data_IF_850933367016
#
_entry.id   IF_850933367016
#
_cell.length_a   1.000
_cell.length_b   1.000
_cell.length_c   1.000
_cell.angle_alpha   90.00
_cell.angle_beta   90.00
_cell.angle_gamma   90.00
#
_symmetry.space_group_name_H-M   'P 1'
#
loop_
_entity.id
_entity.type
_entity.pdbx_description
1 polymer ?
#
# COMPACT_ATOMS: atom_id res chain seq x y z
N UNK A 1 -11.81 -8.26 11.72
CA UNK A 1 -11.23 -9.11 10.40
C UNK A 1 -9.95 -9.16 9.87
N UNK A 2 -9.14 -10.00 10.06
CA UNK A 2 -7.60 -9.72 9.96
C UNK A 2 -7.50 -10.39 8.76
N UNK A 3 -6.70 -10.10 7.74
CA UNK A 3 -5.74 -10.34 6.15
C UNK A 3 -4.11 -10.59 6.47
N UNK A 4 -4.10 -11.80 6.79
CA UNK A 4 -2.67 -12.71 6.39
C UNK A 4 -2.35 -12.46 5.36
N UNK A 5 -1.15 -11.23 5.03
CA UNK A 5 -0.56 -11.32 3.37
C UNK A 5 0.99 -10.70 3.90
N UNK A 6 1.58 -11.88 2.67
CA UNK A 6 2.68 -11.54 2.67
C UNK A 6 3.23 -10.06 2.08
N UNK A 7 4.37 -9.52 2.55
CA UNK A 7 4.45 -8.27 2.00
C UNK A 7 5.76 -8.28 0.48
N UNK A 8 5.64 -8.07 -0.14
CA UNK A 8 6.26 -8.48 -1.62
C UNK A 8 7.12 -7.11 -2.04
N UNK A 9 6.47 -5.92 -2.07
CA UNK A 9 7.14 -4.36 -2.18
C UNK A 9 6.30 -3.13 -1.67
N UNK A 10 7.51 -2.44 -1.13
CA UNK A 10 7.40 -1.17 -0.53
C UNK A 10 7.56 -0.17 -1.58
N UNK A 11 7.01 0.62 -2.24
CA UNK A 11 6.90 1.22 -3.23
C UNK A 11 7.29 2.76 -2.85
N UNK A 12 8.51 3.77 -3.59
CA UNK A 12 8.46 4.86 -2.77
C UNK A 12 7.75 5.61 -2.58
N UNK A 13 7.86 6.42 -1.47
CA UNK A 13 6.94 7.94 -0.85
C UNK A 13 6.29 8.45 -2.04
N UNK A 14 4.82 8.97 -2.49
CA UNK A 14 5.32 9.60 -3.30
C UNK A 14 4.20 10.71 -2.20
N UNK A 15 4.99 12.43 -2.51
CA UNK A 15 5.12 13.39 -2.03
C UNK A 15 4.23 14.39 -2.79
N UNK A 16 3.40 15.37 -2.21
CA UNK A 16 2.83 16.38 -3.65
C UNK A 16 2.07 17.33 -2.66
N UNK A 17 2.01 18.43 -2.86
CA UNK A 17 1.41 20.04 -2.82
C UNK A 17 0.14 20.06 -3.16
N UNK A 18 -1.01 19.77 -2.30
CA UNK A 18 -2.68 19.82 -2.70
C UNK A 18 -2.74 21.28 -2.51
N UNK A 19 -4.24 21.31 -2.34
CA UNK A 19 -4.71 22.18 -2.20
C UNK A 19 -4.61 23.27 -0.60
N UNK A 20 -5.03 21.47 0.44
CA UNK A 20 -4.82 21.51 1.52
C UNK A 20 -3.65 21.51 2.53
N UNK A 21 -2.07 21.63 1.37
CA UNK A 21 -1.22 21.31 1.95
C UNK A 21 -0.26 20.33 1.59
N UNK A 22 0.78 20.01 2.20
CA UNK A 22 1.51 18.83 1.73
C UNK A 22 0.86 17.37 2.16
N UNK A 23 0.71 16.44 1.40
CA UNK A 23 -0.03 15.50 1.19
C UNK A 23 1.48 14.34 1.36
N UNK A 24 1.79 13.47 1.72
CA UNK A 24 2.48 11.93 1.57
C UNK A 24 1.47 10.76 1.79
N UNK A 25 1.84 9.90 0.62
CA UNK A 25 1.09 8.78 0.24
C UNK A 25 2.05 7.67 -0.03
N UNK A 26 2.11 6.56 0.89
CA UNK A 26 2.95 5.32 0.86
C UNK A 26 2.15 4.27 0.30
N UNK A 27 2.57 3.65 -0.99
CA UNK A 27 1.92 2.46 -1.40
C UNK A 27 2.55 1.17 -1.31
N UNK A 28 1.95 -0.27 -0.66
CA UNK A 28 2.62 -1.23 0.05
C UNK A 28 1.89 -2.08 -1.18
N UNK A 29 2.23 -3.24 -1.84
CA UNK A 29 2.23 -4.51 -2.05
C UNK A 29 2.30 -5.85 -1.45
N UNK A 30 1.61 -6.18 -1.06
CA UNK A 30 0.98 -7.34 -0.37
C UNK A 30 0.50 -8.74 -1.19
N UNK A 31 0.63 -9.81 -0.87
CA UNK A 31 0.49 -11.19 -1.89
C UNK A 31 -0.60 -12.16 -0.70
N UNK A 32 -1.23 -12.06 -0.68
CA UNK A 32 -2.40 -13.38 -0.04
C UNK A 32 -1.52 -14.45 -0.19
N UNK A 33 -1.52 -15.66 0.91
CA UNK A 33 -1.22 -16.70 1.01
C UNK A 33 -2.24 -17.48 0.67
N UNK A 34 -2.45 -18.39 -0.30
CA UNK A 34 -3.19 -19.37 -0.79
C UNK A 34 -2.91 -20.22 -2.17
N UNK A 35 -3.93 -20.66 -2.48
CA UNK A 35 -4.02 -21.59 -3.69
C UNK A 35 -4.31 -20.56 -4.95
N UNK A 36 -4.28 -19.63 -4.55
CA UNK A 36 -5.00 -18.98 -5.36
C UNK A 36 -4.10 -17.35 -5.18
N UNK A 37 -2.91 -16.84 -5.57
CA UNK A 37 -2.37 -15.93 -4.66
C UNK A 37 -3.21 -14.44 -5.15
N UNK A 38 -3.09 -13.50 -4.72
CA UNK A 38 -3.75 -12.23 -5.20
C UNK A 38 -2.74 -11.35 -4.68
N UNK A 39 -2.47 -10.62 -5.81
CA UNK A 39 -1.69 -8.86 -5.63
C UNK A 39 -2.78 -8.20 -4.93
N UNK A 40 -2.31 -7.38 -3.58
CA UNK A 40 -3.63 -6.66 -3.15
C UNK A 40 -2.04 -5.29 -3.05
N UNK A 41 -2.79 -3.74 -3.35
CA UNK A 41 -2.22 -2.66 -3.33
C UNK A 41 -3.11 -1.97 -2.39
N UNK A 42 -2.13 -1.50 -1.15
CA UNK A 42 -3.07 -1.32 -0.06
C UNK A 42 -1.99 0.80 0.08
N UNK A 43 -3.17 1.76 -0.40
CA UNK A 43 -2.23 3.34 -0.17
C UNK A 43 -2.66 3.48 1.02
N UNK A 44 -1.54 4.07 2.11
CA UNK A 44 -1.56 4.72 3.60
C UNK A 44 -1.33 6.16 2.73
N UNK A 45 -2.05 7.24 3.54
CA UNK A 45 -1.75 8.47 3.57
C UNK A 45 -1.85 9.29 4.82
N UNK A 46 -0.80 10.01 5.16
CA UNK A 46 -0.04 10.46 6.02
C UNK A 46 0.11 12.37 6.18
#
# INVERSE_FOLDING_TARGET
MNLDAKLIQVLPIQTGVGKNGEWQKQNLIFQTDGTYPKTICVTVWG
#
